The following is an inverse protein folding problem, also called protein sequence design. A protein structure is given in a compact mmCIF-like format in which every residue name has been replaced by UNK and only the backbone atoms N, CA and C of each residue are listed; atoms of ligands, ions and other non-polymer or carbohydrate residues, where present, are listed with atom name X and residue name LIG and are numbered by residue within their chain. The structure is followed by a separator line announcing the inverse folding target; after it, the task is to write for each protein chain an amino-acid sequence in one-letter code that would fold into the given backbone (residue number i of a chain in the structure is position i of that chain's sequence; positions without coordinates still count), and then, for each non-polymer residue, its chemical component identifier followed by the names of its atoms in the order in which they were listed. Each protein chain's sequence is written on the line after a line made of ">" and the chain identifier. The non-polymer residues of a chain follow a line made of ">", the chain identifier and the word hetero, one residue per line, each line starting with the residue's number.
data_IF_705684760748
#
_entry.id   IF_705684760748
#
_cell.length_a   1.000
_cell.length_b   1.000
_cell.length_c   1.000
_cell.angle_alpha   90.00
_cell.angle_beta   90.00
_cell.angle_gamma   90.00
#
_symmetry.space_group_name_H-M   'P 1'
#
loop_
_entity.id
_entity.type
_entity.pdbx_description
1 polymer ?
#
# COMPACT_ATOMS: atom_id res chain seq x y z
N UNK A 1 -7.64 -15.67 -3.06
CA UNK A 1 -7.67 -14.20 -4.42
C UNK A 1 -7.60 -15.26 -5.68
N UNK A 2 -8.59 -14.51 -6.55
CA UNK A 2 -9.05 -15.54 -7.65
C UNK A 2 -8.02 -14.55 -8.78
N UNK A 3 -7.65 -14.74 -9.85
CA UNK A 3 -6.89 -14.65 -11.10
C UNK A 3 -7.20 -13.09 -11.48
N UNK A 4 -6.29 -12.25 -10.96
CA UNK A 4 -6.55 -10.70 -11.15
C UNK A 4 -5.36 -10.36 -12.02
N UNK A 5 -4.78 -9.25 -12.58
CA UNK A 5 -3.82 -8.75 -13.05
C UNK A 5 -3.02 -7.76 -12.26
N UNK A 6 -3.35 -8.56 -10.09
CA UNK A 6 -2.49 -7.81 -9.26
C UNK A 6 -0.93 -7.84 -9.62
N UNK A 7 -0.56 -6.94 -9.75
CA UNK A 7 1.11 -6.30 -9.52
C UNK A 7 1.09 -6.79 -8.46
N UNK A 8 2.66 -7.51 -8.05
CA UNK A 8 3.03 -7.89 -6.79
C UNK A 8 3.20 -6.02 -6.45
N UNK A 9 3.96 -5.35 -5.19
CA UNK A 9 4.74 -4.09 -4.87
C UNK A 9 6.25 -4.32 -5.55
N UNK A 10 6.17 -4.29 -6.84
CA UNK A 10 7.77 -4.03 -7.95
C UNK A 10 7.07 -2.56 -8.14
N UNK A 11 6.14 -2.04 -7.69
CA UNK A 11 6.03 -0.66 -7.93
C UNK A 11 6.72 0.17 -6.98
N UNK A 12 7.53 0.20 -6.13
CA UNK A 12 7.99 1.03 -5.00
C UNK A 12 9.44 0.33 -4.86
N UNK A 13 10.09 1.21 -3.84
CA UNK A 13 11.02 1.25 -3.64
C UNK A 13 11.19 1.45 -1.79
N UNK A 14 11.54 0.05 -1.92
CA UNK A 14 11.91 0.29 -0.17
C UNK A 14 13.64 0.19 0.04
N UNK A 15 13.82 1.44 0.92
CA UNK A 15 15.34 1.05 1.16
C UNK A 15 15.51 2.25 2.33
N UNK A 16 16.17 2.15 3.58
CA UNK A 16 16.49 3.25 4.62
C UNK A 16 17.32 3.83 4.59
N UNK A 17 18.46 4.09 3.67
CA UNK A 17 19.73 4.70 3.94
C UNK A 17 19.99 5.44 2.73
N UNK A 18 19.20 6.13 1.32
CA UNK A 18 19.59 6.76 0.60
C UNK A 18 18.75 8.79 1.14
N UNK A 19 20.00 9.25 0.74
CA UNK A 19 18.89 10.91 1.38
C UNK A 19 17.58 11.33 0.11
N UNK A 20 17.81 10.56 -1.07
CA UNK A 20 16.76 10.98 -2.32
C UNK A 20 15.58 10.70 -1.62
N UNK A 21 15.54 9.12 -1.13
CA UNK A 21 13.84 9.24 -0.36
C UNK A 21 13.49 9.68 0.64
N UNK A 22 14.09 11.04 1.40
CA UNK A 22 14.12 11.69 2.77
C UNK A 22 13.59 12.96 1.75
N UNK A 23 14.01 12.95 0.56
CA UNK A 23 13.55 14.74 -0.09
C UNK A 23 12.45 14.37 -1.01
N UNK A 24 11.74 13.48 -1.09
CA UNK A 24 10.37 13.13 -1.28
C UNK A 24 9.04 13.67 -0.50
N UNK A 25 8.45 14.89 -1.70
CA UNK A 25 7.56 15.15 -1.46
C UNK A 25 6.34 14.89 -0.49
N UNK A 26 6.19 13.25 -1.02
CA UNK A 26 5.25 12.41 -0.20
C UNK A 26 5.73 10.57 -0.04
N UNK A 27 5.87 10.45 0.48
CA UNK A 27 6.47 9.63 1.18
C UNK A 27 5.65 8.13 1.90
N UNK A 28 5.83 6.90 1.59
CA UNK A 28 4.66 5.48 2.44
C UNK A 28 6.28 5.47 3.19
N UNK A 29 5.39 5.18 5.09
CA UNK A 29 6.60 4.50 6.38
C UNK A 29 5.79 3.72 6.56
N UNK A 30 6.69 2.55 6.53
CA UNK A 30 6.20 1.40 6.57
C UNK A 30 7.10 0.95 8.29
N UNK A 31 6.11 0.16 8.99
CA UNK A 31 7.07 0.00 10.47
C UNK A 31 7.75 -1.71 9.96
N UNK A 32 8.50 -2.07 10.80
CA UNK A 32 9.23 -3.41 10.57
C UNK A 32 8.93 -4.34 11.80
N UNK A 33 8.57 -3.78 12.78
CA UNK A 33 8.08 -4.68 14.02
C UNK A 33 6.66 -3.40 14.53
N UNK A 34 5.94 -4.64 15.32
CA UNK A 34 4.43 -4.18 15.50
C UNK A 34 3.48 -4.09 14.83
N UNK A 35 2.28 -4.13 14.51
CA UNK A 35 1.01 -3.71 14.04
C UNK A 35 1.29 -3.41 12.43
N UNK A 36 0.72 -4.44 11.60
CA UNK A 36 1.02 -3.76 10.45
C UNK A 36 0.18 -2.54 9.80
N UNK A 37 0.87 -1.71 9.57
CA UNK A 37 0.55 -0.28 9.14
C UNK A 37 1.57 0.08 8.66
N UNK A 38 0.66 1.67 7.59
CA UNK A 38 1.52 2.44 6.90
C UNK A 38 1.11 3.75 7.24
N UNK A 39 2.21 4.61 6.98
CA UNK A 39 1.75 6.41 7.42
C UNK A 39 2.14 6.69 6.16
N UNK A 40 1.65 8.15 5.61
CA UNK A 40 2.05 8.63 4.22
C UNK A 40 2.88 9.99 5.52
N UNK A 41 4.34 10.23 4.88
CA UNK A 41 4.83 11.43 5.09
C UNK A 41 4.48 12.23 4.44
N UNK A 42 4.91 13.72 4.34
CA UNK A 42 4.64 14.97 3.93
C UNK A 42 5.60 15.83 4.09
N UNK A 43 6.37 15.25 5.24
CA UNK A 43 7.09 16.26 6.22
C UNK A 43 8.72 15.91 5.93
N UNK A 44 8.60 15.20 4.71
CA UNK A 44 10.47 15.19 4.84
C UNK A 44 10.93 14.20 6.14
N UNK A 45 10.40 13.48 6.95
CA UNK A 45 10.97 12.85 8.44
C UNK A 45 11.86 12.13 7.77
N UNK A 46 13.06 11.83 8.80
CA UNK A 46 13.71 10.82 9.00
C UNK A 46 13.23 10.01 9.75
N UNK A 47 13.93 8.56 9.68
CA UNK A 47 13.40 7.79 10.62
C UNK A 47 14.35 6.59 10.79
N UNK A 48 14.22 5.95 11.84
CA UNK A 48 15.67 4.79 12.21
C UNK A 48 15.26 3.51 11.96
N UNK A 49 15.67 2.55 11.89
CA UNK A 49 15.91 1.19 11.30
C UNK A 49 14.17 0.68 11.41
N UNK A 50 13.57 1.17 12.59
CA UNK A 50 12.59 0.22 13.30
C UNK A 50 11.73 0.57 11.83
N UNK A 51 11.41 1.89 11.18
CA UNK A 51 10.56 2.09 9.55
C UNK A 51 11.55 1.81 8.66
N UNK A 52 10.75 1.56 7.09
CA UNK A 52 11.00 1.65 5.99
C UNK A 52 10.47 2.61 5.13
N UNK A 53 11.24 3.25 4.36
CA UNK A 53 10.99 4.23 3.59
C UNK A 53 10.52 3.61 1.94
N UNK A 54 9.50 4.13 1.30
CA UNK A 54 8.48 3.08 0.67
C UNK A 54 8.21 4.40 -0.22
N UNK A 55 8.52 4.72 -1.42
CA UNK A 55 8.35 5.55 -2.90
C UNK A 55 8.16 5.14 -3.70
N UNK A 56 7.22 5.40 -4.98
CA UNK A 56 7.04 4.80 -5.92
C UNK A 56 8.40 5.13 -6.70
N UNK A 57 8.43 4.38 -7.77
CA UNK A 57 9.66 4.33 -8.64
C UNK A 57 9.94 5.62 -9.43
N UNK A 58 9.16 5.85 -9.95
CA UNK A 58 9.02 7.21 -10.77
C UNK A 58 9.21 8.52 -10.25
N UNK A 59 9.06 8.36 -8.48
CA UNK A 59 9.95 9.50 -7.62
C UNK A 59 11.63 9.71 -7.89
N UNK A 60 11.94 8.20 -8.09
CA UNK A 60 13.42 8.46 -8.49
C UNK A 60 14.35 8.76 -10.02
N UNK A 61 12.81 9.15 -10.77
CA UNK A 61 13.52 9.28 -12.55
C UNK A 61 14.72 9.75 -12.31
N UNK A 62 15.36 11.38 -12.04
CA UNK A 62 16.32 11.48 -11.85
C UNK A 62 17.46 11.57 -10.84
N UNK A 63 17.32 10.51 -9.98
CA UNK A 63 18.22 9.84 -9.48
C UNK A 63 18.88 8.79 -10.30
N UNK A 64 20.19 9.00 -10.16
CA UNK A 64 21.48 8.02 -11.08
C UNK A 64 22.79 7.67 -9.86
N UNK A 65 22.47 6.63 -9.22
CA UNK A 65 23.58 6.14 -8.27
C UNK A 65 23.42 5.37 -7.93
N UNK A 66 24.36 4.63 -7.20
CA UNK A 66 24.69 2.48 -6.81
C UNK A 66 23.73 2.10 -6.13
N UNK A 67 22.93 2.84 -5.54
CA UNK A 67 21.69 2.31 -5.07
C UNK A 67 20.32 1.79 -5.74
N UNK A 68 19.59 2.67 -6.50
CA UNK A 68 18.47 1.92 -7.35
C UNK A 68 19.27 0.99 -8.45
N UNK A 69 20.54 1.13 -8.80
CA UNK A 69 21.46 -0.32 -9.32
C UNK A 69 21.23 -1.68 -9.17
N UNK A 70 21.37 -1.55 -7.71
CA UNK A 70 21.28 -2.91 -7.30
C UNK A 70 19.96 -3.66 -7.34
N UNK A 71 19.00 -3.20 -7.76
CA UNK A 71 17.71 -3.22 -7.74
C UNK A 71 16.74 -3.46 -9.04
N UNK A 72 17.35 -2.57 -10.03
CA UNK A 72 16.48 -2.40 -11.41
C UNK A 72 18.20 -2.00 -12.06
N UNK A 73 18.27 -2.68 -13.53
CA UNK A 73 18.88 -2.46 -14.54
C UNK A 73 18.42 -0.92 -15.09
N UNK A 74 19.27 -0.33 -15.95
CA UNK A 74 18.71 0.73 -16.67
C UNK A 74 18.77 -0.02 -18.28
N UNK A 75 17.47 0.40 -19.23
CA UNK A 75 17.47 -0.03 -20.48
C UNK A 75 18.85 -0.39 -21.04
N UNK A 76 19.74 0.57 -20.74
CA UNK A 76 21.05 0.93 -22.10
C UNK A 76 22.08 0.33 -21.32
N UNK A 77 22.08 -0.57 -20.02
CA UNK A 77 22.97 -0.74 -19.63
C UNK A 77 24.12 -1.84 -19.77
N UNK A 78 25.45 -1.71 -19.83
CA UNK A 78 26.16 -2.65 -20.64
C UNK A 78 27.16 -2.87 -19.46
N UNK A 79 27.61 -4.41 -19.25
CA UNK A 79 26.47 -5.47 -19.34
C UNK A 79 25.40 -6.09 -18.89
N UNK A 80 24.19 -5.72 -19.95
CA UNK A 80 22.97 -5.90 -19.17
C UNK A 80 22.70 -7.09 -18.21
N UNK A 81 22.06 -6.63 -16.86
CA UNK A 81 21.97 -7.55 -16.36
C UNK A 81 20.26 -7.60 -15.95
N UNK A 82 20.47 -8.97 -17.19
CA UNK A 82 18.92 -9.50 -17.23
C UNK A 82 18.50 -10.56 -15.61
N UNK A 83 19.00 -10.49 -15.27
CA UNK A 83 18.43 -10.75 -13.39
C UNK A 83 17.70 -9.91 -12.92
N UNK A 84 17.67 -8.60 -13.06
CA UNK A 84 17.21 -7.64 -12.70
C UNK A 84 16.08 -7.23 -13.34
N UNK A 85 14.95 -6.29 -12.54
CA UNK A 85 13.71 -5.88 -13.42
C UNK A 85 14.34 -4.61 -14.27
N UNK A 86 13.63 -4.25 -15.66
CA UNK A 86 14.04 -3.11 -15.68
C UNK A 86 13.61 -1.77 -15.35
N UNK A 87 14.58 -1.00 -15.00
CA UNK A 87 14.11 0.33 -14.34
C UNK A 87 13.14 1.11 -14.92
N UNK A 88 12.85 1.60 -16.57
CA UNK A 88 12.40 2.60 -17.48
C UNK A 88 10.72 2.04 -16.94
N UNK A 89 10.58 0.42 -17.04
CA UNK A 89 9.15 -0.21 -16.87
C UNK A 89 8.57 0.21 -15.54
N UNK A 90 9.68 -0.40 -14.41
CA UNK A 90 9.40 0.23 -13.29
C UNK A 90 9.01 1.63 -13.01
N UNK A 91 9.71 2.25 -13.64
CA UNK A 91 9.15 3.69 -13.45
C UNK A 91 8.08 4.28 -14.24
N UNK A 92 7.87 3.73 -14.74
CA UNK A 92 6.53 3.96 -16.06
C UNK A 92 4.99 3.32 -15.33
N UNK A 93 5.60 1.91 -14.99
CA UNK A 93 4.56 1.40 -14.50
C UNK A 93 4.00 1.93 -12.98
N UNK A 94 5.00 2.32 -12.19
CA UNK A 94 4.97 3.03 -10.76
C UNK A 94 3.39 4.43 -11.30
N UNK A 95 3.90 5.27 -12.06
CA UNK A 95 2.84 6.16 -12.40
C UNK A 95 1.59 6.13 -12.70
N UNK A 96 1.37 5.13 -12.28
CA UNK A 96 -0.36 4.34 -12.86
C UNK A 96 -0.98 4.57 -11.35
N UNK A 97 0.05 4.26 -10.27
CA UNK A 97 -0.81 4.72 -9.16
C UNK A 97 -0.91 5.24 -8.44
N UNK A 98 -1.96 6.09 -7.56
CA UNK A 98 -1.76 6.81 -6.55
C UNK A 98 -1.00 6.75 -5.25
N UNK A 99 -0.24 7.81 -4.42
CA UNK A 99 0.30 6.58 -3.55
C UNK A 99 -0.39 6.61 -2.22
N UNK A 100 -1.73 7.74 -2.14
CA UNK A 100 -2.88 7.60 -1.12
C UNK A 100 -3.44 6.15 -1.75
N UNK A 101 -3.81 5.72 -2.66
CA UNK A 101 -4.52 4.38 -3.11
C UNK A 101 -3.49 3.55 -2.48
N UNK A 102 -2.06 3.31 -2.72
CA UNK A 102 -1.04 2.42 -2.33
C UNK A 102 -1.19 2.78 -0.77
N UNK A 103 -1.64 3.61 -0.22
CA UNK A 103 -1.59 3.54 1.32
C UNK A 103 -2.85 3.05 1.99
N UNK A 104 -4.19 3.24 1.13
CA UNK A 104 -5.14 2.56 1.50
C UNK A 104 -5.20 1.00 1.37
N UNK A 105 -4.46 0.54 0.48
CA UNK A 105 -4.00 -1.39 0.15
C UNK A 105 -3.36 -1.27 1.42
N UNK A 106 -2.72 -0.79 1.56
CA UNK A 106 -1.27 -1.10 2.60
C UNK A 106 -1.65 -1.58 4.36
N UNK A 107 -2.84 -0.58 4.08
CA UNK A 107 -3.56 -0.37 5.62
C UNK A 107 -4.71 -1.88 5.83
N UNK A 108 -5.10 -2.36 4.50
CA UNK A 108 -6.30 -2.92 4.39
C UNK A 108 -6.59 -4.16 5.37
N UNK A 109 -7.67 -4.91 5.59
CA UNK A 109 -7.19 -6.13 6.52
C UNK A 109 -7.01 -7.15 5.33
N UNK A 110 -7.43 -7.41 4.35
CA UNK A 110 -6.53 -7.57 3.18
C UNK A 110 -5.15 -8.12 3.04
N UNK A 111 -4.74 -6.77 2.71
CA UNK A 111 -3.25 -6.74 2.74
C UNK A 111 -2.68 -7.32 4.54
N UNK A 112 -3.27 -6.98 5.62
CA UNK A 112 -2.97 -7.26 6.48
C UNK A 112 -3.17 -8.74 6.16
N UNK A 113 -3.90 -9.37 6.31
CA UNK A 113 -4.00 -11.32 6.29
C UNK A 113 -3.50 -11.83 5.75
N UNK A 114 -2.39 -10.95 4.50
CA UNK A 114 -2.22 -11.87 3.47
C UNK A 114 -0.43 -11.58 4.37
N UNK A 115 -0.08 -10.64 4.67
CA UNK A 115 1.59 -10.19 5.34
C UNK A 115 1.35 -11.07 6.68
N UNK A 116 0.52 -11.39 7.13
CA UNK A 116 0.25 -12.18 8.48
C UNK A 116 0.61 -14.11 7.60
N UNK A 117 0.29 -14.06 6.45
CA UNK A 117 0.51 -15.23 6.35
C UNK A 117 1.46 -15.71 5.14
N UNK A 118 1.97 -14.21 4.65
CA UNK A 118 3.27 -14.32 3.25
C UNK A 118 5.13 -13.95 4.46
N UNK A 119 4.76 -13.28 5.71
CA UNK A 119 6.03 -12.62 6.18
C UNK A 119 6.68 -13.94 6.58
N UNK A 120 8.28 -13.61 6.21
CA UNK A 120 9.59 -14.93 6.71
C UNK A 120 9.53 -14.73 8.25
N UNK A 121 9.08 -14.20 9.39
CA UNK A 121 8.79 -14.42 10.51
C UNK A 121 7.54 -13.78 11.03
N UNK A 122 7.37 -14.32 12.29
CA UNK A 122 6.48 -13.88 13.78
C UNK A 122 6.76 -12.30 13.97
N UNK A 123 8.27 -11.62 14.16
CA UNK A 123 8.66 -11.06 14.51
C UNK A 123 8.52 -9.59 14.34
N UNK A 124 8.91 -9.62 12.70
CA UNK A 124 9.09 -8.60 11.73
C UNK A 124 9.38 -8.49 10.56
N UNK A 125 8.80 -7.37 9.64
CA UNK A 125 8.62 -7.59 8.39
C UNK A 125 9.82 -6.72 7.60
N UNK A 126 9.87 -7.57 6.60
CA UNK A 126 11.08 -7.48 5.63
C UNK A 126 10.85 -6.45 4.78
N UNK A 127 11.82 -5.43 3.93
CA UNK A 127 11.12 -4.80 2.62
C UNK A 127 10.62 -6.03 1.56
N UNK A 128 11.64 -7.09 1.44
CA UNK A 128 10.60 -8.10 0.61
C UNK A 128 9.18 -9.00 1.06
N UNK A 129 8.75 -8.74 2.23
CA UNK A 129 7.26 -9.10 2.35
C UNK A 129 6.72 -7.98 2.00
N UNK A 130 6.96 -6.82 2.45
CA UNK A 130 6.38 -5.84 1.68
C UNK A 130 5.86 -5.45 0.32
N UNK A 131 6.92 -6.37 -0.69
CA UNK A 131 7.08 -6.51 -2.03
C UNK A 131 6.39 -7.02 -2.25
N UNK A 132 5.81 -8.43 -1.68
CA UNK A 132 4.60 -9.63 -2.04
C UNK A 132 3.23 -8.83 -1.95
N UNK A 133 3.35 -8.20 -1.59
CA UNK A 133 1.68 -7.57 -1.46
C UNK A 133 1.15 -7.36 -2.91
N UNK A 134 0.00 -8.13 -3.32
CA UNK A 134 -0.92 -8.36 -4.19
C UNK A 134 -1.25 -6.40 -4.29
N UNK A 135 -1.20 -5.42 -5.51
CA UNK A 135 -1.54 -4.24 -5.50
C UNK A 135 -2.83 -4.62 -6.86
N UNK A 136 -4.53 -4.12 -6.62
CA UNK A 136 -4.64 -4.15 -8.03
C UNK A 136 -4.68 -3.12 -8.39
N UNK A 137 -4.27 -3.34 -10.08
CA UNK A 137 -4.04 -2.41 -10.99
C UNK A 137 -5.12 -2.32 -11.99
N UNK A 138 -5.73 -1.53 -10.83
CA UNK A 138 -6.83 -0.43 -11.82
C UNK A 138 -6.98 1.34 -12.29
N UNK A 139 -7.98 1.52 -13.08
CA UNK A 139 -7.62 2.67 -13.98
C UNK A 139 -7.53 3.65 -12.69
N UNK A 140 -7.06 4.88 -12.85
CA UNK A 140 -6.82 5.81 -11.84
C UNK A 140 -8.44 6.88 -11.73
N UNK A 141 -9.08 6.28 -12.27
CA UNK A 141 -10.71 6.74 -11.81
C UNK A 141 -11.35 5.77 -11.02
N UNK A 142 -11.04 4.75 -11.21
CA UNK A 142 -11.37 3.83 -9.94
C UNK A 142 -10.32 3.88 -8.73
N UNK A 143 -9.43 4.35 -8.53
CA UNK A 143 -8.64 4.81 -7.96
C UNK A 143 -9.22 6.34 -6.99
N UNK A 144 -9.73 7.18 -7.78
CA UNK A 144 -9.93 8.32 -7.32
C UNK A 144 -11.09 8.53 -6.07
N UNK A 145 -12.35 7.31 -6.02
CA UNK A 145 -12.76 7.08 -5.24
C UNK A 145 -12.41 6.70 -3.79
N UNK A 146 -11.39 5.67 -4.16
CA UNK A 146 -10.53 5.28 -2.23
C UNK A 146 -9.94 6.86 -2.02
N UNK A 147 -9.13 6.95 -3.15
CA UNK A 147 -8.26 8.49 -2.91
C UNK A 147 -8.93 9.79 -1.84
N UNK A 148 -10.45 9.69 -2.20
CA UNK A 148 -11.17 10.56 -2.05
C UNK A 148 -11.47 10.42 -0.15
N UNK A 149 -11.43 9.33 -0.18
CA UNK A 149 -11.69 9.08 1.20
C UNK A 149 -10.42 8.35 2.32
N UNK A 150 -9.21 8.40 1.68
CA UNK A 150 -7.65 8.98 1.97
C UNK A 150 -7.46 10.21 2.85
N UNK A 151 -8.01 11.06 1.75
CA UNK A 151 -8.11 12.59 1.86
C UNK A 151 -8.77 13.21 2.98
N UNK A 152 -10.21 12.63 3.02
CA UNK A 152 -10.98 13.07 4.19
C UNK A 152 -10.90 12.53 5.47
N UNK A 153 -9.81 11.14 5.56
CA UNK A 153 -9.14 11.00 6.64
C UNK A 153 -8.50 11.84 7.28
N UNK A 154 -7.65 12.03 6.20
CA UNK A 154 -6.27 12.85 6.48
C UNK A 154 -6.36 14.17 6.89
N UNK A 155 -7.69 14.89 6.31
CA UNK A 155 -7.87 16.12 6.39
C UNK A 155 -8.47 16.49 7.89
N UNK A 156 -9.30 15.29 8.10
CA UNK A 156 -10.21 14.99 9.54
C UNK A 156 -8.87 14.78 10.77
N UNK A 157 -7.86 13.91 10.69
CA UNK A 157 -6.66 13.44 11.82
C UNK A 157 -5.97 15.15 11.55
N UNK A 158 -6.18 15.82 10.57
CA UNK A 158 -4.87 16.91 10.78
C UNK A 158 -6.14 17.87 11.69
N UNK A 159 -7.11 17.85 11.55
CA UNK A 159 -7.85 18.72 12.22
C UNK A 159 -8.08 18.51 13.65
N UNK A 160 -8.27 16.95 13.76
CA UNK A 160 -8.17 16.92 15.55
C UNK A 160 -8.35 15.18 15.55
N UNK A 161 -7.04 15.47 16.75
CA UNK A 161 -6.61 14.10 16.48
C UNK A 161 -7.52 12.82 17.34
N UNK A 162 -8.30 13.44 17.50
CA UNK A 162 -9.94 12.10 18.06
C UNK A 162 -10.80 12.39 17.15
N UNK A 163 -10.70 12.60 15.71
CA UNK A 163 -11.86 12.51 14.94
C UNK A 163 -12.10 11.13 14.47
N UNK A 164 -13.47 10.88 14.50
CA UNK A 164 -14.00 9.35 14.26
C UNK A 164 -13.65 9.26 13.16
N UNK A 165 -13.17 8.36 12.99
CA UNK A 165 -12.48 8.36 11.38
C UNK A 165 -13.07 6.87 10.60
N UNK A 166 -13.51 5.71 11.86
CA UNK A 166 -13.80 4.30 11.43
C UNK A 166 -14.54 4.06 10.42
N UNK A 167 -15.86 4.88 10.48
CA UNK A 167 -16.55 4.19 9.31
C UNK A 167 -16.51 4.93 8.00
N UNK A 168 -15.37 5.74 7.94
CA UNK A 168 -14.14 6.04 6.39
C UNK A 168 -13.16 4.78 6.48
N UNK A 169 -12.63 4.56 7.57
CA UNK A 169 -11.73 3.63 7.06
C UNK A 169 -12.42 1.91 6.86
N UNK A 170 -13.46 1.95 7.37
CA UNK A 170 -14.46 0.97 6.91
C UNK A 170 -14.34 0.71 5.61
N UNK A 171 -15.02 1.83 5.08
CA UNK A 171 -15.54 1.61 3.73
C UNK A 171 -14.61 1.88 2.95
N UNK A 172 -13.36 2.03 3.00
CA UNK A 172 -12.09 1.81 2.42
C UNK A 172 -11.70 0.64 2.53
N UNK A 173 -11.61 0.17 3.81
CA UNK A 173 -11.59 -1.73 4.37
C UNK A 173 -12.44 -2.74 2.98
N UNK A 174 -13.53 -2.28 2.53
CA UNK A 174 -14.35 -3.20 1.85
C UNK A 174 -14.35 -2.79 0.44
N UNK A 175 -14.08 -1.22 -0.07
CA UNK A 175 -13.55 -1.26 -1.09
C UNK A 175 -12.53 -1.87 -1.62
N UNK A 176 -11.49 -1.85 -0.64
CA UNK A 176 -10.24 -2.95 -1.15
C UNK A 176 -10.77 -4.45 -1.28
N UNK A 177 -11.63 -5.02 0.06
CA UNK A 177 -12.13 -6.25 -0.30
C UNK A 177 -12.63 -6.53 -1.74
N UNK A 178 -13.82 -6.14 -2.05
CA UNK A 178 -13.85 -5.77 -3.76
C UNK A 178 -13.39 -5.63 -4.43
N UNK A 179 -12.15 -4.94 -4.57
CA UNK A 179 -10.69 -5.11 -5.52
C UNK A 179 -9.78 -6.06 -5.48
N UNK A 180 -9.85 -7.08 -4.66
CA UNK A 180 -9.48 -8.35 -4.63
C UNK A 180 -10.27 -10.04 -4.81
N UNK A 181 -11.41 -8.73 -5.10
CA UNK A 181 -12.82 -10.31 -4.80
C UNK A 181 -12.83 -11.32 -4.41
N UNK A 182 -12.81 -10.92 -3.11
CA UNK A 182 -12.82 -11.52 -1.85
C UNK A 182 -14.48 -11.48 -1.74
N UNK A 183 -15.11 -12.94 -1.58
CA UNK A 183 -16.57 -13.24 -0.67
C UNK A 183 -16.82 -12.75 -0.23
N UNK A 184 -18.15 -12.37 0.32
CA UNK A 184 -18.74 -11.64 2.14
C UNK A 184 -17.63 -12.37 3.01
N UNK A 185 -18.14 -14.21 3.07
CA UNK A 185 -17.50 -14.95 3.69
C UNK A 185 -16.24 -15.16 3.86
N UNK A 186 -15.26 -15.01 3.11
CA UNK A 186 -13.97 -14.83 3.25
C UNK A 186 -13.30 -13.62 3.47
N UNK A 187 -14.46 -12.38 3.03
CA UNK A 187 -13.90 -11.15 3.96
C UNK A 187 -14.34 -11.38 5.38
N UNK A 188 -15.58 -11.45 6.06
CA UNK A 188 -15.92 -12.11 7.11
C UNK A 188 -14.86 -12.43 8.05
N UNK A 189 -14.45 -13.99 7.19
CA UNK A 189 -13.26 -14.30 8.57
C UNK A 189 -11.86 -13.69 8.43
N UNK A 190 -11.72 -12.99 7.37
CA UNK A 190 -10.50 -11.87 7.69
C UNK A 190 -10.76 -11.07 8.99
N UNK A 191 -11.99 -10.53 8.62
CA UNK A 191 -12.08 -9.68 10.04
C UNK A 191 -12.20 -10.11 11.33
N UNK A 192 -12.50 -11.31 11.47
CA UNK A 192 -12.72 -12.04 12.74
C UNK A 192 -11.28 -12.12 12.95
N UNK A 193 -10.34 -13.14 11.82
CA UNK A 193 -8.66 -13.68 12.23
C UNK A 193 -7.78 -12.81 12.56
N UNK A 194 -8.20 -11.39 12.23
CA UNK A 194 -7.64 -10.17 12.79
C UNK A 194 -8.32 -9.45 13.83
N UNK A 195 -9.32 -10.00 14.72
CA UNK A 195 -9.66 -9.57 15.90
C UNK A 195 -10.21 -8.23 15.52
N UNK A 196 -11.20 -7.85 14.35
CA UNK A 196 -10.90 -6.47 14.11
C UNK A 196 -12.17 -6.06 15.45
N UNK A 197 -12.38 -4.58 15.69
CA UNK A 197 -13.27 -4.04 17.03
C UNK A 197 -14.56 -3.76 16.08
N UNK A 198 -15.38 -4.19 16.99
CA UNK A 198 -17.06 -4.08 16.27
C UNK A 198 -17.55 -3.00 15.81
N UNK A 199 -16.91 -1.81 16.27
CA UNK A 199 -17.83 -0.54 15.58
C UNK A 199 -16.95 -0.79 14.03
N UNK A 200 -15.86 -0.90 13.71
CA UNK A 200 -15.18 -1.02 12.16
C UNK A 200 -15.95 -2.86 11.61
N UNK A 201 -15.29 -4.10 12.37
CA UNK A 201 -15.91 -5.09 11.60
C UNK A 201 -17.55 -4.96 11.14
N UNK A 202 -18.46 -4.55 12.14
CA UNK A 202 -20.16 -4.45 11.39
C UNK A 202 -19.94 -3.11 10.22
N UNK A 203 -19.47 -2.12 10.11
CA UNK A 203 -19.67 -1.27 9.05
C UNK A 203 -18.75 -2.00 7.98
N UNK A 204 -17.49 -2.34 7.91
CA UNK A 204 -16.96 -3.45 6.60
C UNK A 204 -18.25 -3.88 6.16
N UNK A 205 -18.84 -4.83 7.34
CA UNK A 205 -19.80 -5.58 6.21
C UNK A 205 -21.14 -5.10 5.75
N UNK A 206 -21.22 -4.31 6.38
CA UNK A 206 -22.42 -2.64 6.19
C UNK A 206 -22.04 -2.48 4.56
N UNK A 207 -21.45 -2.31 4.41
CA UNK A 207 -20.54 -1.43 3.51
C UNK A 207 -20.25 -2.04 2.48
N UNK A 208 -20.11 -3.61 2.57
CA UNK A 208 -19.25 -4.59 1.43
C UNK A 208 -20.93 -5.06 1.05
N UNK A 209 -22.12 -5.11 1.59
CA UNK A 209 -23.25 -5.52 1.27
C UNK A 209 -24.10 -4.48 0.42
N UNK A 210 -23.81 -3.16 0.72
CA UNK A 210 -24.04 -1.87 0.02
C UNK A 210 -23.29 -1.60 -1.33
N UNK A 211 -22.21 -1.57 -0.89
CA UNK A 211 -21.42 -2.09 -2.39
C UNK A 211 -21.81 -2.85 -3.63
N UNK A 212 -21.95 -4.11 -2.55
CA UNK A 212 -22.52 -5.57 -3.70
C UNK A 212 -24.06 -5.28 -4.29
N UNK A 213 -24.22 -4.81 -3.50
CA UNK A 213 -26.11 -4.60 -3.55
C UNK A 213 -26.39 -3.28 -5.21
N UNK A 214 -25.12 -2.56 -5.46
CA UNK A 214 -24.89 -1.31 -5.99
C UNK A 214 -25.94 -0.09 -5.19
N UNK A 215 -25.94 0.19 -3.85
CA UNK A 215 -26.64 1.33 -3.16
C UNK A 215 -25.50 2.18 -2.97
N UNK A 216 -24.09 1.72 -2.80
CA UNK A 216 -23.10 2.83 -2.43
C UNK A 216 -22.16 2.33 -4.02
N UNK A 217 -21.77 3.54 -4.80
CA UNK A 217 -20.88 3.57 -5.76
C UNK A 217 -19.34 3.42 -5.40
#
# INVERSE_FOLDING_TARGET
>A
MRDLSLKKIPLIRLLISSVELYEQEEKLMLVKVGAIRAALDKSRLYCNEGVYVCIPWHGLQSVRNNSPKKAARYLNETPSRLDLPCREDLEKTSRRFNIKYLLAILNSSAACNFLRANRRNNIQLYPDDWKKVPVPDIAPEQQASVVKLVDKILTAMNADLMAQITPMEAEIDTRVAHLYQLAEEEYSLILKELKLPDPFAEAALNFYRDIAGGILK
#
